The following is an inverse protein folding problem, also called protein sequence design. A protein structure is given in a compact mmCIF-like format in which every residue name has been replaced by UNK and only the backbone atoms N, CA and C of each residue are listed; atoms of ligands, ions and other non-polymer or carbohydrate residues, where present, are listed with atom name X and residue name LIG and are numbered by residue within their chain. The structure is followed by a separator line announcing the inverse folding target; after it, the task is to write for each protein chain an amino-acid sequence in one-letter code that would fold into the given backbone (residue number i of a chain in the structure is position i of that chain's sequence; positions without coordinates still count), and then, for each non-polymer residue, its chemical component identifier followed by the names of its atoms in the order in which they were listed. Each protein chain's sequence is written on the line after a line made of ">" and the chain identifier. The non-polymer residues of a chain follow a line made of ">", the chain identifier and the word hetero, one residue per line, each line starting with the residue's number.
data_IF_552050646052
#
_entry.id   IF_552050646052
#
_cell.length_a   1.000
_cell.length_b   1.000
_cell.length_c   1.000
_cell.angle_alpha   90.00
_cell.angle_beta   90.00
_cell.angle_gamma   90.00
#
_symmetry.space_group_name_H-M   'P 1'
#
loop_
_entity.id
_entity.type
_entity.pdbx_description
1 polymer ?
#
# COMPACT_ATOMS: atom_id res chain seq x y z
N UNK A 1 -9.45 -9.32 -14.77
CA UNK A 1 -10.16 -10.40 -14.29
C UNK A 1 -11.57 -9.08 -13.93
N UNK A 2 -12.38 -9.79 -13.19
CA UNK A 2 -13.43 -8.92 -12.46
C UNK A 2 -13.30 -9.15 -11.03
N UNK A 3 -13.16 -7.16 -10.71
CA UNK A 3 -12.60 -7.34 -9.36
C UNK A 3 -14.21 -6.59 -8.40
N UNK A 4 -13.84 -6.78 -7.37
CA UNK A 4 -14.93 -5.96 -6.50
C UNK A 4 -14.36 -5.16 -5.07
N UNK A 5 -14.70 -4.12 -5.22
CA UNK A 5 -13.78 -3.79 -3.88
C UNK A 5 -15.47 -3.38 -2.93
N UNK A 6 -14.89 -2.97 -1.58
CA UNK A 6 -16.06 -2.91 -0.64
C UNK A 6 -15.61 -2.16 0.86
N UNK A 7 -15.56 -1.04 0.64
CA UNK A 7 -15.54 -0.29 1.83
C UNK A 7 -16.16 -0.02 3.31
N UNK A 8 -15.55 -0.27 3.92
CA UNK A 8 -16.66 -0.44 5.12
C UNK A 8 -15.78 0.23 7.02
N UNK A 9 -17.08 0.44 7.64
CA UNK A 9 -16.81 1.28 8.72
C UNK A 9 -17.21 0.72 9.95
N UNK A 10 -16.18 0.79 11.01
CA UNK A 10 -16.47 0.19 12.38
C UNK A 10 -15.97 1.61 13.31
N UNK A 11 -16.34 1.03 14.72
CA UNK A 11 -15.52 2.26 16.13
C UNK A 11 -14.69 1.35 16.82
N UNK A 12 -13.86 2.25 17.08
CA UNK A 12 -12.45 1.89 17.81
C UNK A 12 -12.75 2.45 19.50
N UNK A 13 -11.73 1.93 20.00
CA UNK A 13 -10.94 2.37 21.60
C UNK A 13 -9.79 2.91 20.95
N UNK A 14 -9.34 4.02 21.91
CA UNK A 14 -8.21 4.13 21.69
C UNK A 14 -6.91 3.30 22.79
N UNK A 15 -5.99 2.89 22.67
CA UNK A 15 -5.49 2.32 24.06
C UNK A 15 -4.82 3.50 24.60
N UNK A 16 -5.05 3.80 25.78
CA UNK A 16 -4.82 4.25 26.59
C UNK A 16 -3.25 3.84 27.39
N UNK A 17 -2.04 4.34 27.22
CA UNK A 17 -0.86 4.04 28.26
C UNK A 17 -1.32 3.51 29.28
N UNK A 18 -0.87 2.14 29.32
CA UNK A 18 -0.37 1.51 30.20
C UNK A 18 0.57 2.40 31.57
N UNK A 19 0.64 3.02 32.08
CA UNK A 19 1.77 3.50 33.25
C UNK A 19 2.68 2.29 34.06
N UNK A 20 3.43 2.20 33.34
CA UNK A 20 4.67 1.23 33.87
C UNK A 20 4.91 1.32 35.70
N UNK A 21 4.52 0.60 36.38
CA UNK A 21 4.85 0.98 37.93
C UNK A 21 6.42 0.76 37.51
N UNK A 22 6.95 1.46 38.85
CA UNK A 22 8.85 1.99 38.42
C UNK A 22 9.22 0.96 38.97
N UNK A 23 8.36 -0.17 39.78
CA UNK A 23 9.72 -1.60 40.19
C UNK A 23 10.10 -1.81 39.70
N UNK A 24 9.61 -2.80 38.10
CA UNK A 24 10.45 -3.46 37.37
C UNK A 24 11.37 -3.21 36.68
N UNK A 25 11.93 -1.99 36.24
CA UNK A 25 12.85 -1.52 36.10
C UNK A 25 14.54 -2.10 37.28
N UNK A 26 13.80 -1.96 38.65
CA UNK A 26 15.81 -2.14 39.33
C UNK A 26 15.69 -3.44 39.40
N UNK A 27 15.09 -4.71 39.16
CA UNK A 27 15.99 -5.73 39.17
C UNK A 27 16.48 -6.39 37.70
N UNK A 28 16.30 -5.66 36.71
CA UNK A 28 17.35 -6.38 35.73
C UNK A 28 19.05 -5.27 35.77
N UNK A 29 19.75 -4.84 37.15
CA UNK A 29 20.80 -4.43 36.70
C UNK A 29 21.90 -4.82 37.55
N UNK A 30 21.35 -6.31 38.09
CA UNK A 30 22.85 -6.67 39.11
C UNK A 30 22.84 -8.03 38.91
N UNK A 31 23.36 -8.49 37.71
CA UNK A 31 24.34 -9.34 37.11
C UNK A 31 25.06 -9.97 36.31
N UNK A 32 26.03 -9.51 35.73
CA UNK A 32 26.86 -9.83 35.01
C UNK A 32 28.25 -8.95 35.24
N UNK A 33 29.14 -9.51 35.43
CA UNK A 33 30.74 -8.96 35.17
C UNK A 33 31.61 -8.77 33.84
N UNK A 34 32.61 -7.86 33.89
CA UNK A 34 33.26 -7.80 32.44
C UNK A 34 34.31 -8.74 32.73
N UNK A 35 34.66 -9.37 31.30
CA UNK A 35 35.72 -9.50 30.86
C UNK A 35 36.77 -8.51 30.02
N UNK A 36 38.10 -8.36 30.02
CA UNK A 36 39.11 -7.46 29.77
C UNK A 36 39.17 -7.04 28.16
N UNK A 37 39.74 -6.05 27.76
CA UNK A 37 39.58 -5.29 26.07
C UNK A 37 40.80 -5.98 25.62
N UNK A 38 40.63 -6.37 23.83
CA UNK A 38 41.68 -6.77 22.93
C UNK A 38 41.43 -5.53 21.97
N UNK A 39 42.13 -5.02 20.96
CA UNK A 39 42.07 -4.22 20.38
C UNK A 39 41.99 -4.80 18.98
N UNK A 40 41.62 -4.40 18.03
CA UNK A 40 41.79 -4.78 16.39
C UNK A 40 43.29 -4.58 16.17
N UNK A 41 43.73 -5.55 15.00
CA UNK A 41 44.43 -4.99 14.32
C UNK A 41 44.51 -3.81 13.15
N UNK A 42 45.69 -3.67 12.44
CA UNK A 42 45.30 -2.17 11.40
C UNK A 42 45.20 -2.92 9.60
N UNK A 43 44.71 -2.29 9.01
CA UNK A 43 44.07 -2.29 7.20
C UNK A 43 45.33 -2.04 6.61
N UNK A 44 45.72 -2.58 6.05
CA UNK A 44 46.54 -2.10 4.63
C UNK A 44 46.18 -1.24 3.55
N UNK A 45 47.29 -0.56 3.60
CA UNK A 45 47.07 0.56 1.88
C UNK A 45 47.15 -0.19 0.43
N UNK A 46 46.05 0.63 -0.05
CA UNK A 46 45.63 -0.23 -1.60
C UNK A 46 46.45 -0.11 -2.41
N UNK A 47 46.71 -1.05 -3.48
CA UNK A 47 47.07 -1.06 -5.13
C UNK A 47 47.08 -0.19 -5.80
N UNK A 48 47.45 -0.56 -7.04
CA UNK A 48 47.75 0.00 -8.11
C UNK A 48 46.80 0.38 -9.46
N UNK A 49 46.12 1.19 -10.13
CA UNK A 49 45.61 1.22 -11.51
C UNK A 49 46.89 0.44 -12.49
N UNK A 50 45.78 -0.46 -13.20
CA UNK A 50 46.39 -0.92 -14.29
C UNK A 50 46.02 -0.67 -15.94
N UNK A 51 46.00 0.00 -16.65
CA UNK A 51 45.73 0.63 -17.76
C UNK A 51 45.33 -0.41 -18.95
N UNK A 52 43.86 -0.62 -19.14
CA UNK A 52 43.43 -1.46 -20.41
C UNK A 52 43.07 -0.19 -21.71
N UNK A 53 43.91 -0.18 -22.65
CA UNK A 53 44.02 -0.16 -24.03
C UNK A 53 42.07 -0.59 -24.83
N UNK A 54 41.72 0.41 -25.31
CA UNK A 54 40.54 0.33 -26.39
C UNK A 54 40.61 0.35 -27.50
N UNK A 55 40.16 -0.19 -28.36
CA UNK A 55 40.41 -0.36 -29.76
C UNK A 55 38.98 -0.45 -30.36
N UNK A 56 38.37 0.22 -31.54
CA UNK A 56 37.34 0.13 -32.14
C UNK A 56 37.38 -0.32 -33.50
N UNK A 57 36.05 -0.33 -34.41
CA UNK A 57 34.91 -0.24 -33.81
C UNK A 57 34.14 -1.51 -34.56
N UNK A 58 32.25 -1.58 -34.30
CA UNK A 58 31.20 -1.37 -35.53
C UNK A 58 30.39 -1.27 -35.51
N UNK A 59 29.73 -0.48 -36.47
CA UNK A 59 27.93 -0.09 -36.07
C UNK A 59 27.16 -1.08 -37.28
N UNK A 60 26.35 -1.66 -37.20
CA UNK A 60 25.06 -1.82 -38.36
C UNK A 60 24.61 -0.55 -38.01
N UNK A 61 23.62 0.01 -39.70
CA UNK A 61 22.85 0.97 -39.26
C UNK A 61 20.89 0.34 -38.75
N UNK A 62 20.65 1.34 -38.13
CA UNK A 62 18.83 0.85 -37.80
C UNK A 62 18.69 2.30 -37.99
N UNK A 63 17.98 2.64 -38.81
CA UNK A 63 16.88 3.79 -39.46
C UNK A 63 15.64 4.13 -38.18
N UNK A 64 16.02 5.62 -37.88
CA UNK A 64 15.59 6.96 -37.24
C UNK A 64 14.19 6.38 -36.62
N UNK A 65 13.74 5.71 -36.10
CA UNK A 65 11.74 5.92 -36.01
C UNK A 65 11.55 7.14 -34.80
N UNK A 66 10.82 7.84 -35.27
CA UNK A 66 10.50 9.44 -34.35
C UNK A 66 10.20 8.95 -33.03
N UNK A 67 10.90 9.47 -31.96
CA UNK A 67 10.71 9.36 -30.47
C UNK A 67 9.35 10.46 -30.28
N UNK A 68 8.65 10.02 -29.23
CA UNK A 68 7.79 10.77 -28.95
C UNK A 68 8.44 11.63 -27.85
N UNK A 69 7.46 12.85 -27.90
CA UNK A 69 7.89 14.25 -26.84
C UNK A 69 7.81 14.04 -25.76
N UNK A 70 7.98 12.95 -24.88
CA UNK A 70 8.11 12.85 -23.40
C UNK A 70 9.23 12.33 -22.82
N UNK A 71 10.54 11.71 -23.22
CA UNK A 71 11.59 11.63 -22.74
C UNK A 71 12.03 13.00 -22.03
N UNK A 72 11.60 13.39 -21.04
CA UNK A 72 12.00 14.16 -20.03
C UNK A 72 13.63 14.34 -20.10
N UNK A 73 14.93 15.72 -19.88
CA UNK A 73 15.82 15.63 -19.40
C UNK A 73 15.77 15.91 -18.00
N UNK A 74 16.39 15.64 -16.92
CA UNK A 74 16.49 15.98 -15.56
C UNK A 74 15.63 16.90 -15.28
N UNK A 75 14.91 16.46 -14.15
CA UNK A 75 14.07 17.66 -13.59
C UNK A 75 14.62 18.94 -12.91
N UNK A 76 13.94 20.10 -12.98
CA UNK A 76 14.54 21.14 -12.40
C UNK A 76 14.02 20.61 -10.63
N UNK A 77 15.30 21.05 -10.08
CA UNK A 77 14.04 21.10 -8.47
C UNK A 77 13.48 22.20 -8.65
N UNK A 78 11.85 21.94 -8.66
CA UNK A 78 11.20 22.90 -8.52
C UNK A 78 11.22 23.01 -6.83
N UNK A 79 10.84 24.51 -6.31
CA UNK A 79 10.47 24.88 -4.89
C UNK A 79 9.94 24.07 -4.17
N UNK A 80 9.94 23.50 -2.72
CA UNK A 80 8.94 22.49 -2.33
C UNK A 80 7.98 23.17 -1.94
N UNK A 81 7.47 24.69 -2.09
CA UNK A 81 6.53 24.81 -1.88
C UNK A 81 5.50 25.42 -3.25
N UNK A 82 5.79 24.65 -4.40
CA UNK A 82 5.36 24.28 -5.49
C UNK A 82 5.23 23.52 -5.73
N UNK A 83 6.20 21.87 -5.24
CA UNK A 83 5.51 21.03 -5.76
C UNK A 83 3.81 20.27 -5.30
N UNK A 84 3.21 19.77 -6.57
CA UNK A 84 2.20 19.26 -6.37
C UNK A 84 2.03 17.93 -5.48
N UNK A 85 0.78 17.28 -4.98
CA UNK A 85 1.13 15.79 -4.35
C UNK A 85 1.02 14.94 -5.48
N UNK A 86 0.96 15.15 -7.14
CA UNK A 86 1.01 14.35 -8.04
C UNK A 86 2.34 14.30 -8.29
N UNK A 87 3.31 15.54 -8.11
CA UNK A 87 4.94 15.36 -8.74
C UNK A 87 5.49 14.69 -7.59
N UNK A 88 5.14 15.02 -6.07
CA UNK A 88 5.43 14.23 -4.88
C UNK A 88 4.96 12.53 -5.45
N UNK A 89 3.87 12.48 -5.90
CA UNK A 89 3.38 11.28 -6.17
C UNK A 89 4.31 10.18 -7.10
N UNK A 90 4.62 10.92 -8.71
CA UNK A 90 5.82 10.35 -9.41
C UNK A 90 7.15 10.30 -8.94
N UNK A 91 7.51 10.79 -7.90
CA UNK A 91 8.92 11.13 -7.81
C UNK A 91 8.95 9.97 -6.37
N UNK A 92 7.64 10.07 -5.28
CA UNK A 92 7.75 9.01 -4.27
C UNK A 92 8.12 7.51 -5.15
N UNK A 93 7.06 7.23 -5.67
CA UNK A 93 6.97 5.73 -6.72
C UNK A 93 8.30 5.68 -7.45
N UNK A 94 9.01 6.33 -7.66
CA UNK A 94 10.52 6.26 -8.03
C UNK A 94 11.43 5.47 -6.88
N UNK A 95 11.09 5.89 -5.88
CA UNK A 95 11.91 5.34 -4.56
C UNK A 95 11.63 3.88 -4.71
N UNK A 96 12.61 3.34 -4.07
CA UNK A 96 12.75 1.76 -4.29
C UNK A 96 11.72 1.45 -2.91
N UNK A 97 11.89 2.14 -1.92
CA UNK A 97 11.04 1.58 -0.84
C UNK A 97 9.77 1.14 -0.33
N UNK A 98 9.07 2.28 -1.06
CA UNK A 98 7.44 2.17 -1.31
C UNK A 98 7.29 0.81 -2.14
N UNK A 99 8.28 0.18 -3.03
CA UNK A 99 7.81 -0.52 -3.57
C UNK A 99 8.23 -1.96 -3.31
N UNK A 100 9.42 -1.88 -2.05
CA UNK A 100 9.99 -3.23 -1.14
C UNK A 100 8.29 -3.39 -0.21
N UNK A 101 7.73 -2.20 0.56
CA UNK A 101 6.54 -2.57 1.45
C UNK A 101 5.25 -3.33 0.72
N UNK A 102 5.07 -3.14 -0.57
CA UNK A 102 4.24 -3.62 -1.39
C UNK A 102 4.80 -4.64 -2.03
N UNK A 103 5.82 -4.86 -2.29
CA UNK A 103 6.41 -6.35 -2.33
C UNK A 103 6.58 -7.44 -1.03
N UNK A 104 6.57 -6.83 0.00
CA UNK A 104 6.62 -7.60 1.56
C UNK A 104 5.32 -7.66 2.02
N UNK A 105 4.37 -6.80 1.30
CA UNK A 105 2.96 -6.85 1.80
C UNK A 105 2.56 -8.44 0.66
N UNK A 106 2.42 -9.89 1.76
CA UNK A 106 2.01 -11.41 0.90
C UNK A 106 0.89 -11.03 0.75
N UNK A 107 -0.17 -10.46 1.50
CA UNK A 107 -1.32 -10.91 1.45
C UNK A 107 -1.46 -10.20 0.57
N UNK A 108 -1.49 -9.05 -0.31
CA UNK A 108 -1.81 -8.01 -1.19
C UNK A 108 -1.25 -9.06 -2.57
N UNK A 109 0.32 -9.66 -2.67
CA UNK A 109 1.45 -9.84 -3.59
C UNK A 109 0.63 -11.44 -4.29
N UNK A 110 0.82 -12.40 -2.45
CA UNK A 110 0.06 -13.71 -3.01
C UNK A 110 -1.19 -13.50 -3.72
N UNK A 111 -2.02 -13.04 -3.07
CA UNK A 111 -3.35 -13.28 -3.56
C UNK A 111 -3.79 -12.60 -5.22
N UNK A 112 -2.93 -11.66 -5.72
CA UNK A 112 -2.72 -10.72 -7.23
C UNK A 112 -2.32 -12.23 -7.75
N UNK A 113 -0.69 -12.66 -7.42
CA UNK A 113 -0.91 -14.21 -8.02
C UNK A 113 -1.69 -15.19 -8.35
N UNK A 114 -2.04 -15.58 -7.00
CA UNK A 114 -2.37 -16.65 -6.88
C UNK A 114 -4.45 -16.58 -7.71
N UNK A 115 -4.42 -15.56 -8.03
CA UNK A 115 -6.20 -14.84 -8.68
C UNK A 115 -5.34 -15.04 -10.18
N UNK A 116 -4.20 -14.96 -10.68
CA UNK A 116 -4.30 -15.63 -12.06
C UNK A 116 -3.44 -16.89 -12.34
N UNK A 117 -2.61 -17.28 -11.51
CA UNK A 117 -2.12 -18.76 -11.19
C UNK A 117 -2.97 -19.84 -10.96
N UNK A 118 -3.79 -19.80 -10.13
CA UNK A 118 -4.75 -20.83 -10.20
C UNK A 118 -6.04 -20.60 -11.77
N UNK A 119 -6.10 -19.79 -12.17
CA UNK A 119 -6.95 -19.16 -13.19
C UNK A 119 -6.63 -18.96 -14.73
N UNK A 120 -5.44 -19.78 -14.62
CA UNK A 120 -4.47 -19.58 -16.11
C UNK A 120 -5.20 -19.94 -17.60
N UNK A 121 -6.43 -20.37 -17.39
CA UNK A 121 -7.38 -20.67 -18.54
C UNK A 121 -8.12 -19.42 -18.69
N UNK A 122 -8.07 -18.45 -17.99
CA UNK A 122 -8.58 -17.27 -18.09
C UNK A 122 -7.42 -16.01 -18.99
N UNK A 123 -6.06 -16.41 -18.87
CA UNK A 123 -5.02 -15.73 -19.09
C UNK A 123 -4.63 -16.57 -20.19
N UNK A 124 -4.96 -16.97 -20.57
CA UNK A 124 -4.03 -17.91 -21.82
C UNK A 124 -4.40 -17.93 -22.91
N UNK A 125 -3.40 -17.14 -24.05
CA UNK A 125 -3.22 -16.66 -24.98
C UNK A 125 -4.03 -15.66 -25.04
N UNK A 126 -4.04 -14.57 -24.13
CA UNK A 126 -4.67 -13.30 -23.80
C UNK A 126 -3.75 -12.09 -23.94
N UNK A 127 -4.36 -10.76 -24.36
CA UNK A 127 -3.29 -9.74 -24.04
C UNK A 127 -3.32 -9.13 -23.02
N UNK A 128 -2.94 -8.84 -21.88
CA UNK A 128 -3.33 -8.09 -20.30
C UNK A 128 -2.34 -6.46 -20.35
N UNK A 129 -3.06 -5.56 -19.69
CA UNK A 129 -2.95 -4.83 -19.40
C UNK A 129 -2.49 -4.32 -18.15
N UNK A 130 -1.50 -3.57 -17.46
CA UNK A 130 -1.36 -4.11 -16.31
C UNK A 130 -0.82 -1.70 -15.79
N UNK A 131 -1.78 -1.48 -15.59
CA UNK A 131 -2.26 -0.13 -15.34
C UNK A 131 -1.32 0.26 -14.07
N UNK A 132 -0.15 1.28 -13.79
CA UNK A 132 0.86 1.52 -12.86
C UNK A 132 1.21 0.19 -12.45
N UNK A 133 2.77 -0.85 -13.38
CA UNK A 133 2.58 -1.16 -13.25
C UNK A 133 4.19 -1.83 -12.51
N UNK A 134 4.72 -0.83 -11.79
CA UNK A 134 5.62 -0.21 -11.11
C UNK A 134 6.94 -1.01 -11.66
N UNK A 135 7.25 -1.86 -10.59
CA UNK A 135 8.44 -3.12 -10.63
C UNK A 135 7.97 -4.26 -11.89
N UNK A 136 7.22 -4.13 -12.25
CA UNK A 136 6.62 -5.11 -13.38
C UNK A 136 5.88 -6.50 -12.75
N UNK A 137 6.04 -6.71 -11.40
CA UNK A 137 5.69 -7.80 -10.55
C UNK A 137 4.30 -8.20 -11.19
N UNK A 138 3.54 -7.49 -11.18
CA UNK A 138 2.03 -8.12 -11.88
C UNK A 138 1.87 -8.47 -13.39
N UNK A 139 2.47 -7.80 -13.68
CA UNK A 139 2.56 -7.95 -15.54
C UNK A 139 3.61 -9.41 -15.46
N UNK A 140 4.23 -9.99 -14.78
CA UNK A 140 5.49 -11.09 -14.51
C UNK A 140 4.30 -12.29 -14.05
N UNK A 141 3.93 -12.09 -13.10
CA UNK A 141 2.80 -12.81 -13.02
C UNK A 141 1.54 -13.58 -13.96
N UNK A 142 0.99 -12.06 -14.81
CA UNK A 142 0.30 -12.52 -15.76
C UNK A 142 0.86 -13.47 -16.74
N UNK A 143 2.18 -12.89 -17.33
CA UNK A 143 3.14 -13.43 -18.50
C UNK A 143 3.28 -14.96 -17.81
N UNK A 144 3.80 -15.28 -16.48
CA UNK A 144 3.34 -17.42 -16.34
C UNK A 144 1.81 -17.71 -16.08
N UNK A 145 0.76 -17.09 -15.92
CA UNK A 145 0.07 -17.13 -16.39
C UNK A 145 -0.38 -17.27 -17.61
N UNK A 146 0.37 -17.44 -18.73
CA UNK A 146 0.22 -17.75 -20.06
C UNK A 146 -0.72 -16.71 -21.32
N UNK A 147 -0.47 -15.34 -20.37
CA UNK A 147 -1.05 -14.40 -21.10
C UNK A 147 -0.12 -14.21 -22.66
N UNK A 148 -0.59 -13.91 -23.87
CA UNK A 148 -0.16 -13.78 -25.38
C UNK A 148 1.10 -12.87 -24.90
N UNK A 149 0.49 -11.39 -24.13
CA UNK A 149 1.67 -10.43 -24.39
C UNK A 149 1.23 -9.94 -22.77
N UNK A 150 1.83 -8.70 -22.37
CA UNK A 150 1.70 -8.20 -21.26
C UNK A 150 1.85 -5.91 -21.56
N UNK A 151 1.10 -5.51 -21.62
CA UNK A 151 1.27 -4.67 -21.93
C UNK A 151 1.45 -3.83 -20.38
N UNK A 152 3.02 -3.42 -19.61
CA UNK A 152 3.10 -2.55 -18.48
C UNK A 152 2.99 -0.55 -18.55
N UNK A 153 1.96 -0.07 -18.13
CA UNK A 153 1.96 1.34 -18.22
C UNK A 153 2.78 2.02 -16.68
N UNK A 154 3.42 2.49 -17.03
CA UNK A 154 4.14 3.01 -15.66
C UNK A 154 4.85 4.65 -16.20
N UNK A 155 4.41 5.58 -15.05
CA UNK A 155 4.75 6.77 -15.18
C UNK A 155 5.70 7.27 -14.36
N UNK A 156 6.43 6.58 -13.32
CA UNK A 156 7.61 6.75 -12.56
C UNK A 156 8.82 6.20 -13.23
N UNK A 157 9.73 7.00 -12.91
CA UNK A 157 11.16 6.29 -13.51
C UNK A 157 11.95 4.73 -13.27
N UNK A 158 11.19 4.20 -11.89
CA UNK A 158 10.92 2.70 -11.68
C UNK A 158 10.45 2.05 -13.09
N UNK A 159 10.50 2.16 -13.44
CA UNK A 159 10.05 1.59 -15.18
C UNK A 159 11.38 1.68 -16.17
N UNK A 160 12.69 2.33 -15.37
CA UNK A 160 13.73 1.96 -16.07
C UNK A 160 14.28 0.66 -15.00
N UNK A 161 13.74 0.24 -14.24
CA UNK A 161 14.03 -1.25 -13.23
C UNK A 161 13.22 -1.99 -13.66
N UNK A 162 12.17 -1.96 -13.53
CA UNK A 162 10.87 -2.88 -14.31
C UNK A 162 11.67 -3.89 -15.67
N UNK A 163 11.76 -2.69 -16.29
CA UNK A 163 12.31 -3.21 -17.78
C UNK A 163 13.73 -4.49 -17.62
N UNK A 164 14.72 -3.88 -16.87
CA UNK A 164 16.13 -4.44 -16.45
C UNK A 164 15.74 -5.80 -15.35
N UNK A 165 14.57 -5.67 -14.59
CA UNK A 165 13.77 -6.89 -14.27
C UNK A 165 13.25 -7.81 -15.29
N UNK A 166 12.45 -7.30 -15.86
CA UNK A 166 11.97 -8.20 -17.19
C UNK A 166 13.25 -8.76 -17.90
N UNK A 167 14.21 -8.49 -18.12
CA UNK A 167 14.78 -8.49 -19.17
C UNK A 167 15.70 -9.97 -18.39
N UNK A 168 16.20 -9.24 -16.88
CA UNK A 168 17.19 -10.54 -15.59
C UNK A 168 16.29 -11.64 -15.93
N UNK A 169 14.85 -11.61 -15.66
CA UNK A 169 14.37 -12.80 -15.48
C UNK A 169 13.64 -13.05 -17.15
N UNK A 170 14.34 -12.77 -18.07
CA UNK A 170 14.21 -13.54 -19.31
C UNK A 170 12.65 -13.67 -19.34
N UNK A 171 12.06 -12.12 -19.33
CA UNK A 171 10.80 -12.35 -20.14
C UNK A 171 10.13 -11.21 -21.05
N UNK A 172 11.54 -10.91 -21.36
CA UNK A 172 11.78 -10.67 -22.99
C UNK A 172 11.48 -11.77 -23.41
N UNK A 173 12.81 -13.19 -23.13
CA UNK A 173 13.13 -14.21 -23.76
C UNK A 173 12.84 -15.55 -23.28
N UNK A 174 12.51 -15.76 -22.15
CA UNK A 174 12.20 -16.79 -21.30
C UNK A 174 13.47 -17.78 -20.12
N UNK A 175 13.82 -17.93 -18.60
CA UNK A 175 12.96 -17.37 -17.90
C UNK A 175 13.32 -17.67 -16.48
N UNK A 176 13.33 -16.79 -15.34
CA UNK A 176 13.72 -16.82 -13.60
C UNK A 176 14.95 -16.37 -13.03
N UNK A 177 14.72 -16.09 -11.89
CA UNK A 177 13.93 -16.56 -10.25
C UNK A 177 14.77 -16.12 -9.35
N UNK A 178 13.23 -15.51 -8.41
CA UNK A 178 12.49 -15.28 -6.99
C UNK A 178 11.30 -14.75 -7.31
N UNK A 179 10.75 -16.08 -6.17
CA UNK A 179 9.02 -16.91 -6.88
C UNK A 179 9.10 -17.40 -8.01
N UNK A 180 10.40 -17.28 -8.83
CA UNK A 180 10.57 -17.41 -9.95
C UNK A 180 10.68 -16.09 -11.03
N UNK A 181 10.99 -14.92 -10.30
CA UNK A 181 11.65 -13.26 -10.88
C UNK A 181 12.57 -12.49 -10.21
N UNK A 182 13.88 -12.68 -10.59
CA UNK A 182 15.32 -11.99 -10.08
C UNK A 182 14.63 -10.06 -9.92
N UNK A 183 14.94 -9.88 -8.31
CA UNK A 183 14.66 -8.49 -7.70
C UNK A 183 15.65 -8.12 -7.24
N UNK A 184 16.92 -8.27 -7.59
CA UNK A 184 18.42 -8.26 -6.42
C UNK A 184 18.81 -6.83 -6.97
N UNK A 185 18.60 -6.44 -8.12
CA UNK A 185 18.60 -4.93 -8.55
C UNK A 185 17.66 -4.07 -7.88
N UNK A 186 16.95 -4.20 -6.89
CA UNK A 186 16.03 -3.66 -5.91
C UNK A 186 16.53 -3.76 -5.09
N UNK A 187 16.85 -4.77 -4.37
CA UNK A 187 17.36 -5.61 -2.92
C UNK A 187 18.52 -4.91 -1.93
N UNK A 188 19.40 -4.19 -2.98
CA UNK A 188 20.79 -3.57 -2.53
C UNK A 188 20.80 -2.63 -2.40
N UNK A 189 18.85 -1.53 -2.18
CA UNK A 189 19.30 -0.29 -1.49
C UNK A 189 17.98 -0.14 -0.74
N UNK A 190 17.19 -1.10 -0.47
CA UNK A 190 16.41 -1.34 0.14
C UNK A 190 15.99 -1.16 1.71
N UNK A 191 17.49 -0.60 2.06
CA UNK A 191 17.71 -0.69 3.74
C UNK A 191 17.69 0.88 4.25
N UNK A 192 16.19 0.95 4.47
CA UNK A 192 15.73 1.83 5.61
C UNK A 192 14.58 2.19 5.33
N UNK A 193 13.96 3.30 6.88
CA UNK A 193 13.07 3.74 7.02
C UNK A 193 11.61 3.05 7.65
N UNK A 194 10.56 4.08 8.12
CA UNK A 194 9.78 3.31 9.53
C UNK A 194 7.84 3.20 8.39
N UNK A 195 7.06 2.85 9.65
CA UNK A 195 5.87 2.29 9.58
C UNK A 195 4.71 2.89 9.50
N UNK A 196 3.56 2.95 8.89
CA UNK A 196 2.30 2.93 9.19
C UNK A 196 1.50 2.27 10.27
N UNK A 197 0.65 2.41 11.31
CA UNK A 197 0.14 2.18 11.90
C UNK A 197 -1.29 0.78 12.34
N UNK A 198 -1.44 0.29 12.87
CA UNK A 198 -2.50 -1.12 12.96
C UNK A 198 -3.06 -0.89 14.61
N UNK A 199 -4.41 -0.92 13.81
CA UNK A 199 -5.62 -1.16 15.25
C UNK A 199 -5.74 -2.64 15.61
N UNK A 200 -5.35 -2.52 16.49
CA UNK A 200 -5.57 -4.07 18.08
C UNK A 200 -7.11 -4.85 17.29
N UNK A 201 -7.43 -5.83 17.21
CA UNK A 201 -8.97 -6.33 16.69
C UNK A 201 -9.68 -6.13 18.09
N UNK A 202 -8.67 -5.85 19.25
CA UNK A 202 -9.46 -5.67 20.47
C UNK A 202 -9.81 -4.30 21.05
N UNK A 203 -9.96 -3.67 20.03
CA UNK A 203 -9.81 -2.21 19.86
C UNK A 203 -11.35 -1.95 19.36
N UNK A 204 -11.63 -2.75 18.56
CA UNK A 204 -13.38 -2.34 17.86
C UNK A 204 -14.40 -2.62 18.86
N UNK A 205 -15.14 -1.78 18.98
CA UNK A 205 -16.14 -1.61 20.00
C UNK A 205 -17.70 -2.27 18.86
N UNK A 206 -17.73 -2.15 18.15
CA UNK A 206 -19.25 -2.68 17.15
C UNK A 206 -18.83 -3.46 16.45
N UNK A 207 -19.77 -3.89 15.68
CA UNK A 207 -20.29 -4.90 14.28
C UNK A 207 -19.72 -3.70 13.25
N UNK A 208 -19.67 -4.11 12.29
CA UNK A 208 -19.17 -2.92 10.96
C UNK A 208 -20.34 -2.88 9.88
N UNK A 209 -20.06 -1.92 9.34
CA UNK A 209 -21.22 -1.24 8.47
C UNK A 209 -20.74 -1.79 6.54
N UNK A 210 -21.58 -1.67 5.85
CA UNK A 210 -20.44 -1.35 4.09
C UNK A 210 -21.11 0.02 3.61
N UNK A 211 -19.91 0.99 3.62
CA UNK A 211 -20.29 2.15 3.31
C UNK A 211 -20.06 2.68 1.59
N UNK A 212 -19.62 1.87 1.23
CA UNK A 212 -19.45 1.48 -0.38
C UNK A 212 -18.93 0.36 -1.00
N UNK A 213 -19.51 0.11 -2.14
CA UNK A 213 -19.49 -0.95 -3.01
C UNK A 213 -19.34 -0.51 -4.62
N UNK A 214 -18.33 -1.17 -4.98
CA UNK A 214 -17.66 -0.80 -6.58
C UNK A 214 -17.24 -2.05 -6.79
N UNK A 215 -18.81 -2.29 -8.34
CA UNK A 215 -17.89 -3.10 -9.20
C UNK A 215 -16.77 -2.57 -10.65
N UNK A 216 -16.16 -3.27 -10.90
CA UNK A 216 -14.84 -2.13 -11.59
C UNK A 216 -14.96 -2.34 -13.27
N UNK A 217 -16.66 -3.20 -13.62
CA UNK A 217 -17.04 -2.60 -14.56
C UNK A 217 -18.00 -2.06 -14.78
N UNK A 218 -18.22 -1.37 -14.17
CA UNK A 218 -19.63 -0.23 -14.13
C UNK A 218 -19.58 0.66 -13.73
N UNK A 219 -18.62 0.73 -12.37
CA UNK A 219 -18.85 2.17 -11.96
C UNK A 219 -17.63 2.91 -12.74
N UNK A 220 -18.26 4.49 -12.83
CA UNK A 220 -17.70 5.62 -12.98
C UNK A 220 -17.54 6.63 -12.36
N UNK A 221 -16.36 7.57 -12.89
CA UNK A 221 -15.78 9.03 -11.81
C UNK A 221 -16.46 9.55 -11.32
N UNK A 222 -17.80 9.97 -11.70
CA UNK A 222 -19.35 10.63 -11.03
C UNK A 222 -19.80 10.13 -9.54
N UNK A 223 -19.52 8.19 -9.16
CA UNK A 223 -19.66 7.41 -8.41
C UNK A 223 -18.87 7.46 -7.24
N UNK A 224 -17.23 7.85 -7.50
CA UNK A 224 -16.39 7.90 -6.50
C UNK A 224 -16.42 9.69 -5.95
N UNK A 225 -17.50 10.02 -5.76
CA UNK A 225 -17.66 11.43 -5.32
C UNK A 225 -19.55 10.63 -4.51
N UNK A 226 -19.71 10.18 -3.12
CA UNK A 226 -20.86 9.93 -2.60
C UNK A 226 -20.45 10.59 -1.64
N UNK A 227 -21.88 10.35 -1.04
CA UNK A 227 -22.86 9.93 0.81
C UNK A 227 -23.25 8.82 0.54
N UNK A 228 -22.87 8.25 2.14
CA UNK A 228 -23.22 6.65 2.85
C UNK A 228 -23.88 6.76 4.21
N UNK A 229 -24.87 6.28 4.43
CA UNK A 229 -25.56 6.38 5.45
C UNK A 229 -24.69 5.46 6.03
N UNK A 230 -24.96 5.07 7.36
CA UNK A 230 -24.44 3.76 8.16
C UNK A 230 -24.78 3.46 9.49
N UNK A 231 -24.94 2.25 9.66
CA UNK A 231 -25.86 1.96 11.11
C UNK A 231 -24.50 1.01 11.83
N UNK A 232 -24.43 1.68 13.26
CA UNK A 232 -22.86 0.71 14.12
C UNK A 232 -23.81 0.10 15.28
N UNK A 233 -23.79 -1.14 15.65
CA UNK A 233 -24.51 -2.04 17.01
C UNK A 233 -23.08 -1.75 17.96
N UNK A 234 -23.13 -1.29 18.72
CA UNK A 234 -22.22 -1.39 20.16
C UNK A 234 -22.48 -3.17 20.71
N UNK A 235 -21.18 -3.50 20.07
CA UNK A 235 -21.01 -5.02 20.98
C UNK A 235 -20.93 -5.24 22.77
N UNK A 236 -20.26 -4.34 22.98
CA UNK A 236 -20.03 -4.13 24.45
C UNK A 236 -19.86 -3.08 24.98
N UNK A 237 -19.86 -2.83 26.46
CA UNK A 237 -19.82 -1.43 27.11
C UNK A 237 -17.95 -0.79 27.01
N UNK A 238 -18.21 -0.05 26.84
CA UNK A 238 -16.25 0.92 26.55
C UNK A 238 -17.37 1.94 25.97
N UNK A 239 -15.61 2.89 25.78
CA UNK A 239 -15.30 4.26 25.29
C UNK A 239 -14.92 4.45 23.90
N UNK A 240 -15.63 4.83 23.06
CA UNK A 240 -15.14 4.77 21.45
C UNK A 240 -14.71 6.17 21.74
N UNK A 241 -13.66 6.20 20.94
CA UNK A 241 -12.68 7.46 20.54
C UNK A 241 -12.56 7.69 18.61
N UNK A 242 -12.94 7.00 18.29
CA UNK A 242 -12.68 7.40 16.63
C UNK A 242 -13.44 6.43 15.58
N UNK A 243 -14.02 6.60 13.98
CA UNK A 243 -14.44 5.70 13.45
C UNK A 243 -12.72 5.36 12.47
N UNK A 244 -12.82 3.67 11.72
CA UNK A 244 -11.95 3.04 11.49
C UNK A 244 -12.65 2.38 10.23
N UNK A 245 -12.33 3.10 8.97
CA UNK A 245 -12.40 2.54 7.86
C UNK A 245 -11.48 1.45 7.51
N UNK A 246 -12.18 0.38 6.74
CA UNK A 246 -10.90 -0.91 6.05
C UNK A 246 -12.01 -1.13 4.49
N UNK A 247 -10.92 -1.90 4.08
CA UNK A 247 -11.41 -2.17 2.83
C UNK A 247 -11.54 -3.98 2.28
N UNK A 248 -12.35 -4.64 1.78
CA UNK A 248 -12.38 -5.99 1.07
C UNK A 248 -11.86 -5.83 -0.67
N UNK A 249 -11.51 -7.00 -1.21
CA UNK A 249 -10.89 -7.26 -2.53
C UNK A 249 -11.54 -8.61 -3.02
N UNK A 250 -12.33 -8.51 -3.92
CA UNK A 250 -13.04 -9.64 -4.71
C UNK A 250 -12.46 -10.27 -5.90
N UNK A 251 -11.78 -10.67 -6.20
CA UNK A 251 -11.47 -11.45 -7.44
C UNK A 251 -12.59 -12.53 -8.62
N UNK A 252 -13.86 -11.71 -8.82
CA UNK A 252 -14.93 -12.51 -8.76
C UNK A 252 -15.00 -13.00 -9.80
N UNK A 253 -13.86 -12.94 -11.05
CA UNK A 253 -13.89 -14.28 -11.95
C UNK A 253 -13.05 -15.63 -11.65
N UNK A 254 -12.71 -15.38 -10.86
CA UNK A 254 -11.90 -16.72 -9.99
C UNK A 254 -12.83 -18.02 -9.52
N UNK A 255 -12.14 -19.00 -10.13
CA UNK A 255 -12.89 -20.62 -9.80
C UNK A 255 -13.48 -20.99 -8.65
N UNK A 256 -12.34 -20.65 -7.74
CA UNK A 256 -12.35 -20.61 -6.09
C UNK A 256 -12.30 -18.96 -6.01
N UNK A 257 -13.35 -18.65 -5.07
CA UNK A 257 -13.28 -17.03 -3.88
C UNK A 257 -11.83 -16.88 -4.11
N UNK A 258 -11.63 -15.96 -4.41
CA UNK A 258 -9.82 -15.30 -3.73
C UNK A 258 -10.14 -13.68 -4.04
N UNK A 259 -9.25 -13.04 -3.21
CA UNK A 259 -9.76 -11.78 -2.53
C UNK A 259 -9.00 -11.72 -1.24
N UNK A 260 -8.79 -10.59 -0.85
CA UNK A 260 -8.43 -10.51 0.97
C UNK A 260 -9.17 -8.84 1.48
N UNK A 261 -8.83 -8.70 3.17
CA UNK A 261 -9.44 -7.49 3.24
C UNK A 261 -8.12 -6.83 4.38
N UNK A 262 -8.27 -5.86 4.54
CA UNK A 262 -7.71 -4.94 5.28
C UNK A 262 -8.11 -4.58 7.12
N UNK A 263 -9.54 -5.51 7.11
CA UNK A 263 -10.13 -5.22 8.45
C UNK A 263 -8.89 -5.50 9.62
N UNK A 264 -8.97 -5.29 10.73
CA UNK A 264 -8.19 -5.33 11.91
C UNK A 264 -8.08 -6.33 12.28
N UNK A 265 -9.59 -7.32 12.06
CA UNK A 265 -9.35 -8.83 12.47
C UNK A 265 -8.94 -9.55 11.12
N UNK A 266 -8.57 -9.08 10.07
CA UNK A 266 -7.20 -9.73 8.87
C UNK A 266 -6.47 -10.38 9.25
N UNK A 267 -5.17 -10.81 8.61
CA UNK A 267 -3.99 -10.30 8.33
C UNK A 267 -3.06 -9.20 7.51
N UNK A 268 -2.09 -8.61 8.57
CA UNK A 268 -1.95 -7.32 7.98
C UNK A 268 -1.61 -7.09 7.23
N UNK A 269 -2.35 -5.80 5.77
CA UNK A 269 -1.47 -5.39 4.56
C UNK A 269 -0.77 -3.96 4.70
N UNK A 270 0.00 -3.72 3.84
CA UNK A 270 0.78 -2.46 3.88
C UNK A 270 -0.51 -0.81 4.37
N UNK A 271 -1.80 -1.34 3.44
CA UNK A 271 -2.91 -0.18 3.67
C UNK A 271 -3.08 -0.16 5.32
N UNK A 272 -3.26 -0.93 6.29
CA UNK A 272 -3.67 -1.35 7.19
C UNK A 272 -5.28 -0.81 7.52
N UNK A 273 -5.45 0.56 8.61
CA UNK A 273 -7.09 1.15 8.85
C UNK A 273 -6.69 2.40 8.70
N UNK A 274 -7.73 3.34 7.83
CA UNK A 274 -7.95 4.56 8.40
C UNK A 274 -8.39 4.70 9.32
N UNK A 275 -7.94 5.84 10.21
CA UNK A 275 -8.76 5.90 11.73
C UNK A 275 -9.13 7.07 11.74
N UNK A 276 -10.18 7.96 12.18
CA UNK A 276 -10.74 9.25 11.85
C UNK A 276 -10.94 9.53 13.30
N UNK A 277 -10.19 10.15 14.15
CA UNK A 277 -10.74 10.95 15.59
C UNK A 277 -11.77 11.39 15.89
N UNK A 278 -12.74 11.19 16.85
CA UNK A 278 -13.84 12.36 17.69
C UNK A 278 -13.05 12.76 18.19
N UNK A 279 -13.59 14.60 18.04
CA UNK A 279 -12.96 15.29 19.43
C UNK A 279 -13.10 15.42 21.10
N UNK A 280 -14.32 14.31 21.32
CA UNK A 280 -14.64 13.94 22.39
C UNK A 280 -14.96 12.77 22.33
N UNK A 281 -14.97 11.62 23.07
CA UNK A 281 -14.78 10.60 23.05
C UNK A 281 -16.76 9.76 23.97
N UNK A 282 -17.04 9.42 23.30
CA UNK A 282 -18.45 8.75 23.27
C UNK A 282 -18.58 7.23 24.57
N UNK A 283 -19.34 7.45 25.18
CA UNK A 283 -19.67 6.52 26.66
C UNK A 283 -20.48 5.41 26.17
N UNK A 284 -20.39 4.92 25.87
CA UNK A 284 -21.59 3.73 25.08
C UNK A 284 -21.67 2.16 25.88
N UNK A 285 -22.90 1.29 25.88
CA UNK A 285 -23.41 0.59 26.37
C UNK A 285 -23.55 -0.46 25.03
N UNK A 286 -23.32 -1.88 25.81
CA UNK A 286 -24.19 -2.80 24.67
C UNK A 286 -25.61 -2.74 24.06
N UNK A 287 -25.72 -3.08 22.91
CA UNK A 287 -27.39 -3.17 22.48
C UNK A 287 -27.79 -1.57 22.01
N UNK A 288 -26.58 -0.61 22.32
CA UNK A 288 -27.20 0.71 21.63
C UNK A 288 -27.00 1.05 20.39
N UNK A 289 -27.01 1.48 19.31
CA UNK A 289 -26.62 2.53 18.57
C UNK A 289 -26.35 3.32 17.84
N UNK A 290 -25.81 3.69 17.05
CA UNK A 290 -25.03 4.75 16.95
C UNK A 290 -25.39 4.94 15.12
N UNK A 291 -25.91 6.05 14.62
CA UNK A 291 -26.88 6.67 13.22
C UNK A 291 -25.54 7.57 12.53
N UNK A 292 -24.93 7.74 11.27
CA UNK A 292 -24.57 8.75 10.72
C UNK A 292 -24.81 8.81 9.13
N UNK A 293 -23.70 9.53 8.89
CA UNK A 293 -23.29 9.56 6.97
C UNK A 293 -21.93 9.60 7.07
N UNK A 294 -20.95 9.25 6.17
CA UNK A 294 -20.00 9.31 5.71
C UNK A 294 -19.95 10.00 3.80
N UNK A 295 -19.71 11.45 3.69
CA UNK A 295 -19.26 11.85 2.41
C UNK A 295 -18.48 11.92 2.52
N UNK A 296 -17.41 11.42 0.86
CA UNK A 296 -16.07 11.41 0.20
C UNK A 296 -16.22 12.39 -1.05
N UNK A 297 -15.29 13.26 -1.21
CA UNK A 297 -15.25 13.73 -2.81
C UNK A 297 -13.60 14.14 -2.45
N UNK A 298 -12.74 14.16 -4.03
CA UNK A 298 -11.74 14.46 -4.35
C UNK A 298 -11.50 16.19 -4.15
N UNK A 299 -10.36 16.36 -3.21
CA UNK A 299 -10.43 18.00 -3.23
C UNK A 299 -10.34 19.08 -4.08
N UNK A 300 -11.46 20.09 -3.99
CA UNK A 300 -10.92 21.10 -5.17
C UNK A 300 -9.76 21.80 -5.73
N UNK A 301 -8.93 21.33 -4.90
CA UNK A 301 -7.35 22.34 -5.56
C UNK A 301 -6.66 21.29 -5.85
N UNK A 302 -6.41 19.82 -5.32
CA UNK A 302 -6.06 18.66 -6.03
C UNK A 302 -7.09 17.50 -5.93
N UNK A 303 -7.22 17.18 -7.02
CA UNK A 303 -7.90 15.58 -7.28
C UNK A 303 -7.48 14.63 -6.30
N UNK A 304 -6.17 14.43 -6.16
CA UNK A 304 -5.40 13.62 -5.61
C UNK A 304 -5.62 13.45 -3.87
N UNK A 305 -6.16 14.25 -3.24
CA UNK A 305 -6.34 14.72 -2.06
C UNK A 305 -8.23 14.52 -1.78
N UNK A 306 -8.53 13.40 -0.56
CA UNK A 306 -9.69 13.36 -0.55
C UNK A 306 -10.11 14.08 0.89
N UNK A 307 -11.18 15.05 0.53
CA UNK A 307 -11.98 15.35 1.52
C UNK A 307 -12.98 14.66 2.30
N UNK A 308 -13.43 13.95 3.42
CA UNK A 308 -14.39 13.20 3.66
C UNK A 308 -15.35 14.41 5.01
N UNK A 309 -16.56 14.80 4.75
CA UNK A 309 -17.52 14.89 5.69
C UNK A 309 -18.29 13.84 6.69
N UNK A 310 -18.11 13.24 7.71
CA UNK A 310 -18.77 13.00 8.92
C UNK A 310 -19.68 13.52 9.65
N UNK A 311 -20.73 12.81 9.71
CA UNK A 311 -21.90 13.20 10.91
C UNK A 311 -22.49 12.02 11.18
N UNK A 312 -22.93 11.90 12.65
CA UNK A 312 -22.59 11.07 13.65
C UNK A 312 -23.98 11.77 14.54
N UNK A 313 -25.45 10.79 14.68
CA UNK A 313 -26.10 11.05 16.23
C UNK A 313 -26.15 9.52 16.71
N UNK A 314 -25.88 9.77 18.03
CA UNK A 314 -26.08 8.97 19.20
C UNK A 314 -26.58 9.43 20.00
N UNK A 315 -27.53 8.46 20.31
CA UNK A 315 -28.82 8.87 21.94
C UNK A 315 -28.61 7.54 22.88
N UNK A 316 -27.34 7.60 23.65
CA UNK A 316 -27.08 6.63 24.65
C UNK A 316 -27.60 6.87 26.11
N UNK A 317 -27.95 5.70 26.84
CA UNK A 317 -28.04 6.15 28.55
C UNK A 317 -26.66 6.89 29.08
N UNK A 318 -26.02 7.15 28.70
CA UNK A 318 -24.94 7.36 29.64
C UNK A 318 -24.29 8.61 28.60
N UNK A 319 -24.76 9.46 27.56
CA UNK A 319 -24.37 10.75 26.71
C UNK A 319 -24.83 10.41 25.49
N UNK A 320 -25.56 11.85 25.02
CA UNK A 320 -26.16 12.09 23.56
C UNK A 320 -25.00 13.12 22.62
N UNK A 321 -24.23 12.64 21.93
CA UNK A 321 -24.09 13.13 20.93
C UNK A 321 -25.09 13.38 19.20
N UNK A 322 -24.42 14.61 19.08
CA UNK A 322 -24.62 15.32 17.72
C UNK A 322 -23.41 15.58 16.72
N UNK A 323 -22.69 15.03 16.00
CA UNK A 323 -21.33 15.15 15.76
C UNK A 323 -21.44 15.87 14.27
N UNK A 324 -21.03 16.69 13.71
CA UNK A 324 -20.75 16.64 12.24
C UNK A 324 -18.98 17.33 11.83
N UNK A 325 -18.18 16.25 11.42
CA UNK A 325 -16.90 16.91 10.98
C UNK A 325 -16.49 16.69 10.34
N UNK A 326 -15.32 17.19 9.46
CA UNK A 326 -14.55 17.48 8.34
C UNK A 326 -13.02 17.01 8.62
N UNK A 327 -12.51 16.08 7.31
CA UNK A 327 -11.19 15.34 7.83
C UNK A 327 -10.67 15.31 5.77
N UNK A 328 -9.22 15.72 6.23
CA UNK A 328 -9.25 15.64 4.57
C UNK A 328 -7.43 14.90 4.94
N UNK A 329 -8.00 14.22 3.97
CA UNK A 329 -6.20 13.13 3.54
C UNK A 329 -5.31 13.50 2.79
N UNK A 330 -4.39 13.54 2.46
CA UNK A 330 -3.32 14.22 1.39
C UNK A 330 -2.00 13.32 1.46
#
# INVERSE_FOLDING_TARGET
>A
MGLRHSSRCLLLRRKMAEAESSEQKQQRQQSTGNPPSSQPPPVPKPMTSVHHVSLPPHTPHVSALSTCPGRGKMAKLLNPEEMTSRDYYFDSYAHFGIHEEMLKDEVRTLTYRNAMYHNKHIFKDKIVLDVGSGTGILSMFAAKAGAKHVYGIECSSISEYSEKIIKSNHLDHGWENVYGFDMTCIRNVAMMEPLVDIVDPKQVVTNSCLIKEVDIYTVRMEDLTFTSAFCLQIQRNDYIHGLVTYFNIEFTKCHKKTGFSTAPDAPSTHWKQTVFYLEDYLTVRRGEEILGSIAVKPNEKNERDLDFTFELDFKGQLCDAAISHDYKMR
#
